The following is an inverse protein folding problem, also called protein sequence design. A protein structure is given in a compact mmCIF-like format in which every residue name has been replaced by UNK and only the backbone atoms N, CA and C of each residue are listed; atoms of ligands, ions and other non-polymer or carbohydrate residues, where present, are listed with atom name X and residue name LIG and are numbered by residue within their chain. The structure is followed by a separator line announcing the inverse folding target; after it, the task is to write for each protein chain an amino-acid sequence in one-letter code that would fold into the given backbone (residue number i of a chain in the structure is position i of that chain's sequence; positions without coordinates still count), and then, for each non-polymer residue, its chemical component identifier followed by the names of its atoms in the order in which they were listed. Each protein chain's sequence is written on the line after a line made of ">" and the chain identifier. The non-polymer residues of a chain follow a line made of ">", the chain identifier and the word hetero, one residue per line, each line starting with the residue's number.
data_IF_017808405949
#
_entry.id   IF_017808405949
#
_cell.length_a   1.000
_cell.length_b   1.000
_cell.length_c   1.000
_cell.angle_alpha   90.00
_cell.angle_beta   90.00
_cell.angle_gamma   90.00
#
_symmetry.space_group_name_H-M   'P 1'
#
loop_
_entity.id
_entity.type
_entity.pdbx_description
1 polymer ?
#
# COMPACT_ATOMS: atom_id res chain seq x y z
N UNK A 1 27.99 5.42 1.81
CA UNK A 1 27.49 3.61 1.67
C UNK A 1 26.78 3.43 2.16
N UNK A 2 26.72 2.84 3.53
CA UNK A 2 26.03 2.54 4.59
C UNK A 2 24.60 2.93 4.94
N UNK A 3 24.70 4.49 5.01
CA UNK A 3 23.09 4.96 5.48
C UNK A 3 22.24 5.03 4.45
N UNK A 4 22.40 5.14 2.90
CA UNK A 4 21.62 5.02 1.86
C UNK A 4 20.89 3.39 1.74
N UNK A 5 22.09 2.31 2.21
CA UNK A 5 21.21 1.69 2.39
C UNK A 5 20.32 1.13 3.38
N UNK A 6 20.41 1.44 4.43
CA UNK A 6 20.28 1.34 5.83
C UNK A 6 18.34 2.40 5.52
N UNK A 7 18.69 3.51 5.06
CA UNK A 7 16.74 4.20 5.11
C UNK A 7 16.19 3.34 4.03
N UNK A 8 16.79 2.98 2.79
CA UNK A 8 16.24 2.09 2.14
C UNK A 8 14.87 0.68 2.63
N UNK A 9 15.62 0.01 3.48
CA UNK A 9 15.52 -1.17 4.64
C UNK A 9 13.98 0.01 5.24
N UNK A 10 14.69 0.42 5.93
CA UNK A 10 13.31 1.30 6.95
C UNK A 10 12.42 1.57 6.22
N UNK A 11 12.35 2.47 5.02
CA UNK A 11 11.57 3.21 3.92
C UNK A 11 10.42 1.53 3.52
N UNK A 12 10.85 0.86 3.21
CA UNK A 12 10.17 -0.58 2.77
C UNK A 12 9.64 -0.93 3.72
N UNK A 13 9.98 -1.41 5.06
CA UNK A 13 9.30 -1.68 6.11
C UNK A 13 8.25 -0.86 6.72
N UNK A 14 8.18 0.76 6.75
CA UNK A 14 7.09 1.36 6.83
C UNK A 14 6.31 1.39 5.56
N UNK A 15 6.76 1.39 4.28
CA UNK A 15 5.30 0.66 3.47
C UNK A 15 4.73 -0.48 3.47
N UNK A 16 5.12 -1.64 4.21
CA UNK A 16 4.78 -2.76 4.08
C UNK A 16 3.61 -2.91 5.54
N UNK A 17 4.14 -2.22 6.43
CA UNK A 17 3.49 -2.08 7.45
C UNK A 17 2.17 -0.96 7.15
N UNK A 18 2.58 0.11 6.72
CA UNK A 18 1.64 1.08 6.09
C UNK A 18 0.05 -0.18 5.24
N UNK A 19 0.95 -0.40 4.25
CA UNK A 19 0.21 -1.48 3.09
C UNK A 19 -0.69 -2.34 3.83
N UNK A 20 -0.19 -3.29 4.82
CA UNK A 20 -1.10 -3.93 5.94
C UNK A 20 -1.92 -3.16 6.24
N UNK A 21 -2.05 -2.10 7.13
CA UNK A 21 -3.13 -1.40 8.03
C UNK A 21 -3.66 -0.87 7.02
N UNK A 22 -3.94 -0.64 5.75
CA UNK A 22 -4.57 0.12 4.83
C UNK A 22 -5.40 -1.44 4.26
N UNK A 23 -4.74 -2.34 3.60
CA UNK A 23 -5.75 -3.49 3.47
C UNK A 23 -6.91 -4.05 4.94
N UNK A 24 -5.99 -4.35 6.12
CA UNK A 24 -7.48 -4.96 7.08
C UNK A 24 -8.74 -3.30 7.25
N UNK A 25 -8.15 -2.21 6.99
CA UNK A 25 -9.26 -1.26 7.22
C UNK A 25 -10.24 -1.97 6.10
N UNK A 26 -9.79 -1.45 4.85
CA UNK A 26 -10.06 -1.85 3.40
C UNK A 26 -10.79 -3.23 3.65
N UNK A 27 -10.81 -3.64 4.26
CA UNK A 27 -11.49 -5.35 4.03
C UNK A 27 -12.68 -5.03 5.57
N UNK A 28 -12.33 -4.71 6.30
CA UNK A 28 -13.08 -4.12 7.42
C UNK A 28 -14.85 -3.63 6.91
N UNK A 29 -14.11 -2.11 6.17
CA UNK A 29 -14.71 -1.58 5.27
C UNK A 29 -16.20 -2.28 4.46
N UNK A 30 -15.58 -3.57 4.21
CA UNK A 30 -16.26 -3.92 2.61
C UNK A 30 -15.90 -3.29 1.29
N UNK A 31 -15.19 -2.50 1.07
CA UNK A 31 -14.28 -1.75 -0.17
C UNK A 31 -13.64 -2.84 -0.99
N UNK A 32 -13.08 -3.77 -0.34
CA UNK A 32 -12.44 -4.98 -0.82
C UNK A 32 -12.14 -6.53 -0.57
N UNK A 33 -12.22 -7.65 -1.06
CA UNK A 33 -11.99 -8.74 -0.83
C UNK A 33 -10.11 -8.95 -0.06
N UNK A 34 -10.32 -9.88 1.03
CA UNK A 34 -8.87 -10.36 0.91
C UNK A 34 -7.98 -10.32 -0.42
N UNK A 35 -8.75 -11.74 -0.98
CA UNK A 35 -7.83 -11.99 -2.07
C UNK A 35 -7.76 -10.82 -3.10
N UNK A 36 -8.44 -9.77 -3.17
CA UNK A 36 -7.83 -8.19 -3.89
C UNK A 36 -6.33 -7.77 -3.01
N UNK A 37 -6.61 -7.52 -1.84
CA UNK A 37 -5.95 -7.00 -0.95
C UNK A 37 -4.67 -7.70 -1.01
N UNK A 38 -4.35 -8.99 -0.99
CA UNK A 38 -3.66 -10.05 -1.04
C UNK A 38 -2.65 -9.61 -2.90
N UNK A 39 -3.81 -9.57 -3.79
CA UNK A 39 -3.17 -9.66 -4.91
C UNK A 39 -2.72 -7.85 -5.65
N UNK A 40 -3.14 -6.96 -4.81
CA UNK A 40 -2.43 -5.70 -4.28
C UNK A 40 -1.26 -5.50 -3.75
N UNK A 41 -0.92 -6.01 -2.98
CA UNK A 41 0.41 -6.40 -1.94
C UNK A 41 1.83 -7.02 -2.96
N UNK A 42 1.33 -8.56 -3.49
CA UNK A 42 2.28 -9.03 -4.62
C UNK A 42 2.49 -8.09 -5.21
N UNK A 43 1.44 -7.12 -6.03
CA UNK A 43 1.85 -6.33 -7.18
C UNK A 43 2.78 -5.15 -6.55
N UNK A 44 2.42 -4.41 -5.28
CA UNK A 44 3.62 -3.26 -4.46
C UNK A 44 5.05 -4.00 -4.67
N UNK A 45 4.74 -5.09 -4.04
CA UNK A 45 6.28 -5.96 -3.83
C UNK A 45 6.79 -6.43 -5.36
N UNK A 46 6.60 -6.49 -6.10
CA UNK A 46 6.98 -6.37 -7.43
C UNK A 46 7.25 -5.14 -7.99
N UNK A 47 6.54 -4.02 -7.55
CA UNK A 47 6.85 -2.43 -8.07
C UNK A 47 8.41 -2.39 -7.33
N UNK A 48 8.16 -2.76 -6.26
CA UNK A 48 9.12 -1.90 -4.98
C UNK A 48 10.56 -3.15 -5.27
N UNK A 49 10.50 -4.16 -6.34
CA UNK A 49 11.88 -4.37 -6.36
C UNK A 49 12.52 -4.06 -7.81
N UNK A 50 11.87 -3.50 -8.44
CA UNK A 50 12.31 -2.53 -9.73
C UNK A 50 13.10 -0.96 -9.29
N UNK A 51 14.42 -1.20 -9.15
CA UNK A 51 15.05 -0.11 -8.57
C UNK A 51 15.80 1.00 -9.61
N UNK A 52 15.00 0.92 -10.23
CA UNK A 52 15.45 1.76 -11.73
C UNK A 52 14.85 3.64 -11.72
N UNK A 53 13.47 3.57 -11.89
CA UNK A 53 12.43 4.73 -12.55
C UNK A 53 10.93 4.66 -12.45
N UNK A 54 10.52 3.60 -11.65
CA UNK A 54 9.05 3.78 -11.27
C UNK A 54 8.60 4.17 -10.30
N UNK A 55 7.89 5.09 -10.21
CA UNK A 55 6.89 5.63 -8.77
C UNK A 55 6.89 4.13 -7.78
N UNK A 56 7.32 4.34 -6.57
CA UNK A 56 6.45 3.08 -5.95
C UNK A 56 5.18 3.56 -5.66
N UNK A 57 4.14 2.21 -6.66
CA UNK A 57 2.97 2.53 -6.25
C UNK A 57 2.57 2.34 -4.78
N UNK A 58 1.93 2.42 -4.45
CA UNK A 58 0.75 2.21 -3.24
C UNK A 58 -0.01 1.25 -3.16
N UNK A 59 -0.51 0.40 -2.22
CA UNK A 59 -1.84 -0.11 -2.01
C UNK A 59 -2.90 0.35 -2.95
N UNK A 60 -2.68 1.51 -2.46
CA UNK A 60 -4.51 2.62 -2.25
C UNK A 60 -4.18 2.87 -4.01
N UNK A 61 -3.18 2.97 -4.48
CA UNK A 61 -3.16 3.32 -6.04
C UNK A 61 -3.40 1.91 -6.55
N UNK A 62 -2.91 1.17 -6.51
CA UNK A 62 -3.28 -0.23 -7.06
C UNK A 62 -4.69 -0.81 -7.03
N UNK A 63 -5.12 -0.92 -5.75
CA UNK A 63 -6.80 -0.85 -5.53
C UNK A 63 -7.48 0.00 -6.52
N UNK A 64 -7.10 0.90 -6.47
CA UNK A 64 -7.93 2.22 -7.30
C UNK A 64 -7.60 1.66 -9.17
N UNK A 65 -6.71 1.40 -9.58
CA UNK A 65 -6.50 1.38 -11.08
C UNK A 65 -6.47 0.43 -11.29
N UNK A 66 -7.17 -1.31 -10.58
CA UNK A 66 -7.49 -2.51 -10.71
C UNK A 66 -9.20 -2.19 -10.98
N UNK A 67 -10.03 -1.00 -10.43
CA UNK A 67 -11.20 -0.59 -10.11
C UNK A 67 -11.77 -1.29 -9.08
N UNK A 68 -10.92 -1.88 -8.19
CA UNK A 68 -11.52 -2.42 -6.49
C UNK A 68 -11.85 -1.68 -5.90
N UNK A 69 -11.14 -0.39 -5.56
CA UNK A 69 -11.52 0.70 -5.19
C UNK A 69 -11.83 2.34 -5.56
N UNK A 70 -12.86 3.24 -5.37
CA UNK A 70 -12.95 3.93 -5.56
C UNK A 70 -11.82 5.44 -5.14
N UNK A 71 -11.54 6.24 -5.50
CA UNK A 71 -10.85 7.53 -4.97
C UNK A 71 -11.39 7.53 -3.35
N UNK A 72 -12.44 7.81 -3.81
CA UNK A 72 -13.15 8.46 -1.76
C UNK A 72 -13.06 7.38 -1.35
N UNK A 73 -13.04 6.24 -1.80
CA UNK A 73 -12.73 5.07 -0.71
C UNK A 73 -11.45 5.05 -0.05
N UNK A 74 -10.24 5.07 -1.04
CA UNK A 74 -9.11 5.45 -1.28
C UNK A 74 -8.91 6.16 0.24
N UNK A 75 -9.29 7.55 0.39
CA UNK A 75 -9.05 8.53 0.82
C UNK A 75 -9.74 8.39 2.28
N UNK A 76 -10.89 7.56 2.06
CA UNK A 76 -12.02 7.46 3.80
C UNK A 76 -10.44 6.14 4.34
N UNK A 77 -10.36 5.50 3.95
CA UNK A 77 -9.08 4.41 4.53
C UNK A 77 -7.74 5.24 4.87
N UNK A 78 -7.05 6.25 4.29
CA UNK A 78 -6.40 7.14 4.44
C UNK A 78 -6.67 8.19 5.69
N UNK A 79 -7.54 8.40 5.62
CA UNK A 79 -7.98 9.41 6.73
C UNK A 79 -7.99 8.44 8.05
N UNK A 80 -8.79 7.47 7.94
CA UNK A 80 -8.54 6.28 9.29
C UNK A 80 -7.39 5.90 9.83
N UNK A 81 -6.62 5.63 8.62
CA UNK A 81 -5.20 5.84 9.39
C UNK A 81 -4.17 6.16 9.88
N UNK A 82 -4.92 7.83 9.77
CA UNK A 82 -4.35 8.77 10.73
C UNK A 82 -5.05 9.30 11.45
N UNK A 83 -6.11 9.37 11.82
CA UNK A 83 -7.13 10.01 12.68
C UNK A 83 -6.44 8.29 14.16
N UNK A 84 -6.29 7.37 13.85
CA UNK A 84 -5.48 6.19 14.54
C UNK A 84 -4.20 5.67 14.99
N UNK A 85 -3.83 6.86 15.18
CA UNK A 85 -2.33 7.38 14.63
C UNK A 85 -1.85 8.06 16.52
#
# INVERSE_FOLDING_TARGET
>A
MKEKTMQYENDRELAMIYANRFGEIAIRKGFVSAKQVKEALVEQTIYQSFSGIRHHKLIGEILFENGWMTLGQVEHVLREISDNQ
#
